data_IF_508649809251
#
_entry.id   IF_508649809251
#
_cell.length_a   1.000
_cell.length_b   1.000
_cell.length_c   1.000
_cell.angle_alpha   90.00
_cell.angle_beta   90.00
_cell.angle_gamma   90.00
#
_symmetry.space_group_name_H-M   'P 1'
#
loop_
_entity.id
_entity.type
_entity.pdbx_description
1 polymer ?
#
# COMPACT_ATOMS: atom_id res chain seq x y z
N UNK A 1 34.44 -36.75 -5.61
CA UNK A 1 35.40 -35.36 -5.97
C UNK A 1 34.55 -33.87 -6.01
N UNK A 2 33.43 -33.48 -5.30
CA UNK A 2 32.47 -32.57 -5.89
C UNK A 2 33.06 -31.40 -4.96
N UNK A 3 33.46 -30.40 -6.20
CA UNK A 3 34.51 -28.95 -5.35
C UNK A 3 32.73 -27.98 -5.48
N UNK A 4 32.81 -27.62 -4.06
CA UNK A 4 32.18 -26.41 -3.90
C UNK A 4 32.83 -25.21 -4.07
N UNK A 5 32.65 -24.76 -4.85
CA UNK A 5 32.55 -23.26 -4.84
C UNK A 5 31.74 -22.50 -4.57
N UNK A 6 32.25 -21.94 -3.32
CA UNK A 6 31.64 -21.20 -2.33
C UNK A 6 31.22 -19.72 -2.94
N UNK A 7 30.11 -19.25 -3.32
CA UNK A 7 29.49 -18.28 -4.07
C UNK A 7 29.14 -18.00 -2.43
N UNK A 8 30.43 -16.57 -2.34
CA UNK A 8 29.97 -15.77 -1.18
C UNK A 8 29.07 -14.44 -2.11
N UNK A 9 28.06 -14.94 -1.22
CA UNK A 9 26.49 -13.86 -1.54
C UNK A 9 26.90 -12.57 -0.93
N UNK A 10 26.96 -11.36 -1.32
CA UNK A 10 27.23 -10.67 -1.07
C UNK A 10 25.54 -9.88 -1.10
N UNK A 11 25.98 -10.00 0.68
CA UNK A 11 24.77 -9.47 0.80
C UNK A 11 24.66 -8.16 0.77
N UNK A 12 23.99 -7.26 -0.33
CA UNK A 12 23.67 -5.91 -0.35
C UNK A 12 22.54 -5.60 0.60
N UNK A 13 23.26 -5.04 1.65
CA UNK A 13 21.91 -4.05 2.94
C UNK A 13 21.07 -3.26 1.92
N UNK A 14 20.44 -3.53 1.18
CA UNK A 14 19.16 -2.90 0.75
C UNK A 14 18.32 -2.33 1.80
N UNK A 15 18.02 -0.83 1.85
CA UNK A 15 16.90 -0.47 2.95
C UNK A 15 15.73 -1.01 1.92
N UNK A 16 14.74 -1.23 2.86
CA UNK A 16 13.38 -1.76 2.52
C UNK A 16 12.65 -1.07 3.17
N UNK A 17 12.15 -0.19 2.18
CA UNK A 17 11.04 0.67 2.39
C UNK A 17 9.43 0.18 2.44
N UNK A 18 9.01 0.22 3.70
CA UNK A 18 7.15 0.26 3.63
C UNK A 18 6.60 1.59 3.62
N UNK A 19 6.10 2.05 2.71
CA UNK A 19 4.75 2.80 2.88
C UNK A 19 3.27 2.79 3.48
N UNK A 20 3.05 3.73 4.69
CA UNK A 20 1.49 3.63 5.05
C UNK A 20 1.26 4.81 4.33
N UNK A 21 -0.10 4.51 3.74
CA UNK A 21 -1.25 5.16 3.17
C UNK A 21 -2.39 5.08 3.72
N UNK A 22 -2.77 6.31 5.21
CA UNK A 22 -3.90 6.36 5.46
C UNK A 22 -5.17 7.47 4.58
N UNK A 23 -5.37 7.36 3.99
CA UNK A 23 -6.17 8.18 3.18
C UNK A 23 -7.72 8.93 4.02
N UNK A 24 -7.37 8.35 4.91
CA UNK A 24 -9.44 8.43 5.96
C UNK A 24 -8.72 8.77 7.63
N UNK A 25 -7.78 9.46 7.52
CA UNK A 25 -7.65 10.34 8.72
C UNK A 25 -8.39 11.20 8.85
N UNK A 26 -9.38 11.30 9.08
CA UNK A 26 -10.76 12.24 9.09
C UNK A 26 -11.41 12.38 10.37
N UNK A 27 -11.45 13.22 10.90
CA UNK A 27 -12.44 13.55 12.23
C UNK A 27 -12.74 11.86 12.89
N UNK A 28 -12.01 11.70 13.86
CA UNK A 28 -11.87 10.63 14.54
C UNK A 28 -10.76 9.58 14.02
N UNK A 29 -10.08 8.98 14.58
CA UNK A 29 -8.87 7.95 14.05
C UNK A 29 -10.03 6.38 14.26
N UNK A 30 -10.64 6.24 13.49
CA UNK A 30 -11.44 5.14 13.11
C UNK A 30 -9.71 3.72 12.98
N UNK A 31 -9.27 4.17 12.72
CA UNK A 31 -8.03 3.53 12.13
C UNK A 31 -7.32 2.63 14.06
N UNK A 32 -7.80 3.48 14.84
CA UNK A 32 -6.95 3.14 15.96
C UNK A 32 -7.70 1.83 17.01
N UNK A 33 -8.89 1.89 16.51
CA UNK A 33 -9.68 0.98 16.98
C UNK A 33 -8.51 -0.79 17.15
N UNK A 34 -8.44 -1.09 18.49
CA UNK A 34 -8.00 -2.12 19.12
C UNK A 34 -8.54 -3.37 18.34
N UNK A 35 -7.86 -4.44 18.02
CA UNK A 35 -7.99 -5.26 17.09
C UNK A 35 -7.92 -6.53 18.20
N UNK A 36 -7.47 -6.68 19.29
CA UNK A 36 -7.12 -7.55 20.68
C UNK A 36 -6.96 -7.08 21.73
N UNK A 37 -6.90 -8.00 22.98
CA UNK A 37 -6.58 -7.52 24.42
C UNK A 37 -5.55 -6.50 25.06
N UNK A 38 -4.62 -6.52 24.02
CA UNK A 38 -3.47 -5.93 24.13
C UNK A 38 -3.51 -4.41 23.66
N UNK A 39 -4.41 -4.06 23.47
CA UNK A 39 -4.65 -2.68 22.56
C UNK A 39 -3.72 -2.64 21.43
N UNK A 40 -3.30 -3.75 20.63
CA UNK A 40 -2.65 -3.50 19.09
C UNK A 40 -3.93 -3.03 18.15
N UNK A 41 -3.46 -2.54 17.00
CA UNK A 41 -4.18 -1.81 16.06
C UNK A 41 -3.79 -2.77 14.49
N UNK A 42 -4.75 -3.01 13.55
CA UNK A 42 -4.14 -3.54 12.48
C UNK A 42 -2.75 -3.28 11.98
N UNK A 43 -2.36 -2.25 11.84
CA UNK A 43 -0.53 -1.26 11.45
C UNK A 43 -0.21 -1.90 12.45
N UNK A 44 0.10 -2.08 13.71
CA UNK A 44 0.85 -3.48 14.16
C UNK A 44 1.33 -4.59 13.91
N UNK A 45 0.46 -5.36 13.93
CA UNK A 45 0.75 -6.59 13.01
C UNK A 45 1.30 -6.48 11.26
N UNK A 46 0.82 -5.24 10.46
CA UNK A 46 1.60 -5.60 9.46
C UNK A 46 3.05 -4.82 9.54
N UNK A 47 3.09 -4.07 10.68
CA UNK A 47 4.91 -3.56 10.47
C UNK A 47 5.70 -4.78 11.07
N UNK A 48 5.25 -5.59 11.99
CA UNK A 48 5.59 -6.53 12.60
C UNK A 48 5.98 -7.85 11.16
N UNK A 49 5.08 -8.10 11.12
CA UNK A 49 5.32 -9.03 9.58
C UNK A 49 6.26 -8.35 9.17
N UNK A 50 6.59 -6.95 8.27
CA UNK A 50 6.85 -6.46 7.36
C UNK A 50 8.40 -6.85 7.79
N UNK A 51 8.85 -6.15 9.23
CA UNK A 51 9.90 -6.34 10.06
C UNK A 51 10.34 -8.27 10.28
N UNK A 52 9.81 -8.71 10.18
CA UNK A 52 9.88 -10.32 10.26
C UNK A 52 10.82 -10.62 8.88
N UNK A 53 9.55 -9.75 7.83
CA UNK A 53 9.98 -10.40 6.36
C UNK A 53 11.18 -9.81 5.86
N UNK A 54 11.95 -8.34 6.93
CA UNK A 54 13.27 -8.17 6.71
C UNK A 54 13.07 -7.05 6.04
N UNK A 55 11.87 -5.84 5.84
CA UNK A 55 11.85 -4.29 5.74
C UNK A 55 12.64 -3.71 7.05
N UNK A 56 13.47 -2.79 6.49
CA UNK A 56 14.18 -2.05 7.84
C UNK A 56 14.06 -0.65 8.19
N UNK A 57 12.73 0.22 6.91
CA UNK A 57 12.72 1.28 7.10
C UNK A 57 11.10 1.06 7.26
N UNK A 58 10.40 2.24 7.56
CA UNK A 58 9.06 2.18 7.48
C UNK A 58 8.58 3.41 7.40
N UNK A 59 7.73 4.18 6.57
CA UNK A 59 7.64 5.76 5.54
C UNK A 59 6.29 5.88 6.42
N UNK A 60 5.56 6.63 7.35
CA UNK A 60 3.89 6.89 7.49
C UNK A 60 3.50 8.44 6.50
N UNK A 61 2.99 7.58 5.42
CA UNK A 61 2.52 8.66 4.68
C UNK A 61 1.08 9.49 5.32
N UNK A 62 1.35 10.46 5.60
CA UNK A 62 -0.25 11.38 6.30
C UNK A 62 -0.03 12.81 6.33
N UNK A 63 -1.37 13.09 6.58
CA UNK A 63 -1.46 14.76 6.58
C UNK A 63 -0.73 15.44 7.43
N UNK A 64 -0.31 16.30 7.28
CA UNK A 64 0.46 17.65 8.17
C UNK A 64 0.00 18.27 9.49
N UNK A 65 -1.51 18.23 9.24
CA UNK A 65 -2.18 18.57 10.25
C UNK A 65 -2.84 17.93 11.26
N UNK A 66 -2.56 16.81 11.03
CA UNK A 66 -2.61 15.29 12.31
C UNK A 66 -1.00 14.90 12.45
N UNK A 67 0.01 15.71 12.06
CA UNK A 67 1.30 15.04 12.35
C UNK A 67 1.35 14.50 14.45
N UNK A 68 0.71 15.98 14.80
CA UNK A 68 1.18 15.93 15.88
C UNK A 68 0.60 14.88 17.34
N UNK A 69 -1.04 14.64 17.04
CA UNK A 69 -1.88 13.75 17.14
C UNK A 69 -1.53 11.84 16.38
N UNK A 70 -0.99 11.99 15.49
CA UNK A 70 -0.26 10.71 14.95
C UNK A 70 0.76 10.58 15.54
N UNK A 71 1.83 11.24 15.75
CA UNK A 71 2.99 10.78 16.78
C UNK A 71 2.93 10.23 18.01
N UNK A 72 2.11 11.26 18.82
CA UNK A 72 1.61 10.67 20.01
C UNK A 72 0.75 9.46 20.53
N UNK A 73 0.24 9.39 19.42
CA UNK A 73 -0.91 8.36 20.03
C UNK A 73 -0.14 6.37 19.12
N UNK A 74 0.39 6.90 18.01
CA UNK A 74 1.19 5.93 17.50
C UNK A 74 2.71 6.03 17.02
N UNK A 75 2.82 7.11 16.63
CA UNK A 75 4.14 6.98 15.68
C UNK A 75 5.16 7.02 16.82
N UNK A 76 5.02 7.43 18.13
CA UNK A 76 6.54 7.41 19.33
C UNK A 76 6.37 6.24 19.86
N UNK A 77 4.99 5.02 19.80
CA UNK A 77 5.16 3.43 20.19
C UNK A 77 6.07 2.85 18.80
N UNK A 78 5.51 3.26 18.42
CA UNK A 78 5.75 2.05 16.73
C UNK A 78 7.32 2.45 16.45
N UNK A 79 8.20 3.75 17.01
CA UNK A 79 9.20 4.52 16.28
C UNK A 79 10.25 3.73 17.66
N UNK A 80 9.12 3.15 18.99
CA UNK A 80 9.92 2.90 19.50
C UNK A 80 10.42 1.19 19.84
N UNK A 81 9.31 0.37 18.75
CA UNK A 81 9.82 -0.73 19.22
C UNK A 81 10.41 -0.99 17.50
N UNK A 82 10.20 -0.44 16.33
CA UNK A 82 11.40 -0.35 15.35
C UNK A 82 12.81 -0.24 15.56
N UNK A 83 13.13 0.90 16.43
CA UNK A 83 14.46 1.31 17.13
C UNK A 83 15.17 -0.19 17.66
N UNK A 84 14.34 -0.86 18.33
CA UNK A 84 14.86 -2.43 19.30
C UNK A 84 15.37 -3.34 17.96
N UNK A 85 14.57 -2.70 16.83
CA UNK A 85 14.63 -4.07 15.32
C UNK A 85 15.98 -3.84 14.55
N UNK A 86 16.11 -2.24 14.67
CA UNK A 86 17.21 -2.01 13.87
C UNK A 86 16.01 -0.76 12.48
N UNK A 87 15.57 -0.70 12.73
CA UNK A 87 13.95 -0.47 11.80
C UNK A 87 14.07 0.81 11.98
N UNK A 88 14.43 2.14 10.90
CA UNK A 88 13.89 3.50 10.84
C UNK A 88 12.69 3.79 10.57
N UNK A 89 12.38 4.99 11.21
CA UNK A 89 10.97 5.44 10.58
C UNK A 89 10.72 6.84 10.39
N UNK A 90 10.27 7.24 9.40
CA UNK A 90 10.00 8.50 8.58
C UNK A 90 8.80 8.82 8.57
N UNK A 91 8.02 10.08 7.84
CA UNK A 91 7.28 11.18 7.79
C UNK A 91 7.31 11.22 6.60
N UNK A 92 6.04 11.10 5.54
CA UNK A 92 6.21 12.19 4.37
C UNK A 92 4.68 12.50 4.52
N UNK A 93 4.22 13.55 4.27
CA UNK A 93 3.36 14.77 4.21
C UNK A 93 2.24 14.69 2.55
N UNK A 94 1.54 14.23 2.74
CA UNK A 94 0.57 14.39 1.45
C UNK A 94 0.08 16.15 2.38
N UNK A 95 0.49 16.54 0.97
CA UNK A 95 -0.58 18.30 0.87
C UNK A 95 -1.38 18.24 -0.45
N UNK A 96 -2.58 18.70 -0.64
CA UNK A 96 -3.31 19.18 -1.28
C UNK A 96 -3.01 19.89 -1.94
N UNK A 97 -2.10 20.78 -1.68
CA UNK A 97 -1.71 22.16 -2.62
C UNK A 97 -0.19 21.36 -2.92
N UNK A 98 0.12 20.17 -3.20
CA UNK A 98 1.36 19.93 -4.21
C UNK A 98 1.23 18.91 -5.38
N UNK A 99 0.53 20.40 -6.04
CA UNK A 99 0.24 20.31 -7.44
C UNK A 99 0.55 20.53 -8.71
N UNK A 100 0.34 20.01 -9.80
CA UNK A 100 1.48 20.77 -11.23
C UNK A 100 0.41 22.01 -12.05
N UNK A 101 -0.39 22.36 -11.11
CA UNK A 101 -1.46 23.74 -11.39
C UNK A 101 -1.91 24.02 -10.77
N UNK A 102 -3.23 25.17 -11.12
CA UNK A 102 -3.70 25.83 -10.31
C UNK A 102 -4.64 25.13 -9.13
N UNK A 103 -4.93 25.65 -7.77
CA UNK A 103 -6.00 24.64 -7.07
C UNK A 103 -7.06 25.39 -7.22
N UNK A 104 -7.87 24.03 -7.37
CA UNK A 104 -9.32 24.43 -7.77
C UNK A 104 -10.24 24.66 -6.40
N UNK A 105 -10.74 25.84 -6.53
CA UNK A 105 -11.65 26.90 -5.23
C UNK A 105 -12.47 25.64 -5.02
N UNK A 106 -12.97 25.44 -3.82
CA UNK A 106 -13.50 24.63 -2.86
C UNK A 106 -13.05 23.13 -2.76
N UNK A 107 -12.09 22.48 -3.19
CA UNK A 107 -12.10 21.44 -3.14
C UNK A 107 -10.95 21.37 -1.71
N UNK A 108 -12.04 20.08 -1.13
CA UNK A 108 -11.43 19.97 0.57
C UNK A 108 -10.72 18.07 0.39
N UNK A 109 -10.92 17.30 -1.20
CA UNK A 109 -10.80 15.93 -1.19
C UNK A 109 -9.27 15.90 -1.03
N UNK A 110 -8.55 14.76 -1.04
CA UNK A 110 -7.46 14.44 -1.12
C UNK A 110 -7.32 14.10 -2.60
N UNK A 111 -6.11 14.04 -3.58
CA UNK A 111 -5.82 13.31 -4.61
C UNK A 111 -5.33 11.95 -4.92
N UNK A 112 -5.87 11.38 -4.21
CA UNK A 112 -5.81 9.90 -4.34
C UNK A 112 -4.41 9.21 -3.96
N UNK A 113 -4.45 7.86 -4.07
CA UNK A 113 -3.07 7.17 -3.43
C UNK A 113 -1.80 7.46 -4.36
N UNK A 114 -2.09 7.70 -5.58
CA UNK A 114 -0.97 8.14 -6.29
C UNK A 114 -0.12 9.19 -5.67
N UNK A 115 -0.82 10.20 -5.61
CA UNK A 115 -0.33 11.52 -5.17
C UNK A 115 0.05 11.48 -3.58
N UNK A 116 -0.54 10.72 -2.74
CA UNK A 116 0.15 10.45 -1.18
C UNK A 116 1.56 9.54 -1.64
N UNK A 117 1.63 8.91 -2.42
CA UNK A 117 2.73 8.26 -2.70
C UNK A 117 4.05 9.19 -3.40
N UNK A 118 3.85 9.96 -3.92
CA UNK A 118 4.43 10.81 -4.42
C UNK A 118 5.11 11.75 -3.19
N UNK A 119 4.69 12.20 -2.32
CA UNK A 119 4.95 13.10 -1.36
C UNK A 119 5.99 12.07 -0.30
N UNK A 120 6.11 10.74 -0.46
CA UNK A 120 7.41 10.19 0.04
C UNK A 120 8.52 10.16 -0.87
N UNK A 121 8.80 10.46 -2.15
CA UNK A 121 9.78 11.18 -3.09
C UNK A 121 11.09 11.37 -2.66
N UNK A 122 10.91 12.26 -1.60
CA UNK A 122 12.23 12.56 -0.86
C UNK A 122 12.80 11.81 0.18
N UNK A 123 12.19 10.72 0.79
CA UNK A 123 12.56 9.92 1.87
C UNK A 123 12.61 8.33 1.12
N UNK A 124 12.43 7.97 0.12
CA UNK A 124 12.54 7.20 -0.75
C UNK A 124 13.20 6.97 -1.86
N UNK A 125 14.70 6.14 -1.40
CA UNK A 125 15.51 5.97 -2.93
C UNK A 125 15.70 4.19 -2.74
N UNK A 126 15.03 3.67 -2.63
CA UNK A 126 15.65 2.09 -2.71
C UNK A 126 13.99 1.62 -2.97
N UNK A 127 13.71 0.30 -3.44
CA UNK A 127 12.82 -0.48 -3.57
C UNK A 127 11.41 -0.21 -2.28
N UNK A 128 10.56 -0.47 -2.44
CA UNK A 128 9.60 -0.13 -1.63
C UNK A 128 8.45 -0.98 -1.47
N UNK A 129 7.91 -0.95 -0.71
CA UNK A 129 5.93 -0.94 -0.73
C UNK A 129 5.25 -0.42 -0.35
N UNK A 130 3.98 -0.23 -0.69
CA UNK A 130 3.06 0.67 -1.01
C UNK A 130 1.97 -0.52 -0.32
N UNK A 131 1.48 -0.42 0.88
CA UNK A 131 0.15 -0.50 2.13
C UNK A 131 -0.30 0.49 2.69
N UNK A 132 -1.97 -0.04 2.83
CA UNK A 132 -3.40 0.74 3.17
C UNK A 132 -2.79 0.31 4.77
N UNK A 133 -3.05 1.84 5.64
CA UNK A 133 -2.38 1.38 6.73
C UNK A 133 -4.00 0.68 7.72
N UNK A 134 -4.76 0.22 7.51
CA UNK A 134 -6.19 -0.12 7.50
C UNK A 134 -6.16 -1.59 7.17
N UNK A 135 -5.76 -2.02 6.42
CA UNK A 135 -5.59 -3.55 5.98
C UNK A 135 -4.42 -4.30 6.62
N UNK A 136 -5.09 -5.59 6.40
CA UNK A 136 -4.32 -6.90 7.20
C UNK A 136 -3.56 -7.65 6.09
N UNK A 137 -2.44 -7.69 5.81
CA UNK A 137 -1.68 -8.92 4.21
C UNK A 137 -1.49 -10.48 4.75
N UNK A 138 -1.13 -10.61 6.03
CA UNK A 138 -0.70 -11.54 6.39
C UNK A 138 0.82 -11.71 5.98
N UNK A 139 1.69 -12.57 6.91
CA UNK A 139 2.89 -12.67 7.15
C UNK A 139 3.47 -13.32 6.05
N UNK A 140 3.00 -13.91 5.10
CA UNK A 140 3.19 -14.55 3.67
C UNK A 140 3.14 -13.64 2.65
N UNK A 141 2.60 -12.19 3.02
CA UNK A 141 2.33 -11.61 1.79
C UNK A 141 3.39 -11.15 1.90
N UNK A 142 4.05 -10.30 2.79
CA UNK A 142 5.06 -9.65 3.38
C UNK A 142 6.55 -9.99 2.71
N UNK A 143 6.47 -11.59 3.17
CA UNK A 143 7.57 -12.72 2.85
C UNK A 143 7.63 -12.81 1.60
N UNK A 144 6.99 -12.75 0.52
CA UNK A 144 6.72 -12.96 -0.91
C UNK A 144 7.41 -11.94 -1.43
N UNK A 145 6.83 -10.75 -1.22
CA UNK A 145 6.96 -9.13 -1.66
C UNK A 145 8.74 -9.16 -1.46
N UNK A 146 9.07 -9.56 -0.08
CA UNK A 146 10.11 -8.94 0.53
C UNK A 146 11.29 -10.45 -0.48
N UNK A 147 11.22 -11.27 -0.39
CA UNK A 147 12.05 -12.26 -1.32
C UNK A 147 11.67 -12.07 -2.80
N UNK A 148 10.89 -11.76 -3.95
CA UNK A 148 10.86 -10.88 -4.65
C UNK A 148 11.86 -9.65 -5.03
N UNK A 149 12.08 -8.87 -4.16
CA UNK A 149 12.75 -7.62 -4.19
C UNK A 149 14.33 -7.79 -4.05
N UNK A 150 14.94 -8.97 -2.95
CA UNK A 150 16.00 -8.80 -3.26
C UNK A 150 16.56 -10.01 -3.92
N UNK A 151 15.76 -10.50 -4.77
CA UNK A 151 16.23 -11.38 -5.84
C UNK A 151 16.25 -10.60 -6.99
N UNK A 152 15.84 -9.63 -7.01
CA UNK A 152 16.05 -8.39 -8.05
C UNK A 152 15.07 -8.13 -8.89
N UNK A 153 13.45 -8.46 -8.02
CA UNK A 153 12.66 -8.36 -8.59
C UNK A 153 12.40 -6.64 -8.91
N UNK A 154 11.40 -6.54 -10.04
CA UNK A 154 11.08 -5.46 -10.64
C UNK A 154 9.71 -4.56 -9.75
N UNK A 155 8.78 -3.82 -10.19
CA UNK A 155 7.92 -3.22 -9.55
C UNK A 155 6.72 -4.14 -10.00
N UNK A 156 5.45 -4.83 -8.84
CA UNK A 156 4.74 -5.49 -9.30
C UNK A 156 3.83 -5.24 -8.08
N UNK A 157 2.82 -6.42 -7.63
CA UNK A 157 1.70 -5.77 -6.99
C UNK A 157 1.33 -7.36 -6.58
N UNK A 158 1.13 -8.03 -5.16
CA UNK A 158 0.42 -8.76 -4.46
C UNK A 158 -0.87 -8.61 -4.79
N UNK A 159 -1.22 -10.27 -5.40
CA UNK A 159 -2.61 -10.42 -6.08
C UNK A 159 -3.07 -11.31 -4.94
N UNK A 160 -4.32 -11.82 -4.18
CA UNK A 160 -5.14 -12.03 -2.99
C UNK A 160 -6.15 -13.00 -3.82
N UNK A 161 -6.05 -14.39 -3.12
CA UNK A 161 -7.24 -15.43 -4.20
C UNK A 161 -8.62 -14.56 -2.91
N UNK A 162 -10.02 -14.17 -4.61
CA UNK A 162 -10.96 -13.18 -3.71
C UNK A 162 -11.75 -14.00 -2.81
N UNK A 163 -11.65 -15.54 -2.98
CA UNK A 163 -12.09 -16.25 -1.47
C UNK A 163 -11.89 -15.94 -0.25
N UNK A 164 -10.84 -15.70 -0.01
CA UNK A 164 -10.13 -15.40 1.45
C UNK A 164 -10.35 -13.99 1.78
N UNK A 165 -10.99 -12.94 0.44
CA UNK A 165 -11.50 -11.62 0.55
C UNK A 165 -12.70 -11.15 0.80
N UNK A 166 -13.29 -12.39 1.00
CA UNK A 166 -15.13 -11.69 1.01
C UNK A 166 -15.65 -11.74 2.27
N UNK A 167 -16.40 -11.34 2.35
CA UNK A 167 -17.27 -10.70 3.58
C UNK A 167 -18.65 -11.90 4.35
N UNK A 168 -18.74 -12.39 5.35
CA UNK A 168 -19.73 -12.59 5.51
C UNK A 168 -20.87 -11.94 5.54
N UNK A 169 -20.70 -10.44 6.43
CA UNK A 169 -21.22 -9.50 6.34
C UNK A 169 -21.83 -8.35 5.74
N UNK A 170 -21.76 -8.76 4.19
CA UNK A 170 -21.80 -7.81 3.01
C UNK A 170 -20.97 -7.26 1.92
N UNK A 171 -21.52 -7.32 1.01
CA UNK A 171 -20.94 -7.07 -0.48
C UNK A 171 -19.38 -6.26 0.26
N UNK A 172 -18.24 -6.62 -0.82
CA UNK A 172 -16.69 -5.89 -0.52
C UNK A 172 -16.55 -5.18 -2.12
N UNK A 173 -16.41 -4.12 -2.32
CA UNK A 173 -15.72 -3.55 -3.35
C UNK A 173 -13.90 -4.20 -3.31
N UNK A 174 -13.78 -4.98 -4.40
CA UNK A 174 -11.95 -5.29 -5.36
C UNK A 174 -11.62 -5.37 -6.30
N UNK A 175 -10.44 -4.57 -6.67
CA UNK A 175 -9.88 -4.56 -7.80
C UNK A 175 -9.33 -5.89 -8.20
N UNK A 176 -10.15 -6.50 -9.43
CA UNK A 176 -9.88 -7.87 -10.11
C UNK A 176 -9.09 -7.77 -11.04
N UNK A 177 -7.79 -8.41 -10.73
CA UNK A 177 -6.77 -8.32 -11.53
C UNK A 177 -6.69 -8.99 -13.01
N UNK A 178 -6.45 -8.54 -13.70
CA UNK A 178 -6.25 -9.29 -15.24
C UNK A 178 -5.05 -9.46 -15.75
N UNK A 179 -4.24 -10.64 -16.19
CA UNK A 179 -2.73 -10.59 -16.23
C UNK A 179 -2.60 -11.48 -17.80
N UNK A 180 -2.20 -11.02 -18.25
CA UNK A 180 -1.30 -11.39 -19.34
C UNK A 180 -0.64 -13.50 -19.33
N UNK A 181 -0.24 -14.28 -20.17
CA UNK A 181 0.42 -15.54 -20.45
C UNK A 181 1.36 -15.68 -19.61
N UNK A 182 2.28 -14.48 -19.40
CA UNK A 182 3.67 -14.44 -18.70
C UNK A 182 3.11 -13.56 -17.41
N UNK A 183 1.99 -13.77 -16.80
CA UNK A 183 1.79 -13.48 -15.40
C UNK A 183 2.06 -11.83 -15.44
N UNK A 184 2.04 -10.84 -16.06
CA UNK A 184 2.22 -9.33 -16.08
C UNK A 184 0.50 -9.05 -15.88
N UNK A 185 0.67 -7.86 -15.23
CA UNK A 185 -0.87 -7.37 -14.52
C UNK A 185 -1.43 -6.50 -16.13
N UNK A 186 -2.01 -6.60 -16.81
CA UNK A 186 -2.73 -5.81 -17.50
C UNK A 186 -3.47 -5.36 -17.02
N UNK A 187 -4.59 -5.31 -16.29
CA UNK A 187 -5.33 -4.11 -15.99
C UNK A 187 -6.19 -4.54 -14.48
N UNK A 188 -6.66 -3.69 -13.55
CA UNK A 188 -7.29 -4.32 -12.23
C UNK A 188 -8.95 -3.57 -12.45
N UNK A 189 -9.61 -4.12 -12.04
CA UNK A 189 -11.18 -4.03 -12.72
C UNK A 189 -11.84 -3.92 -11.03
N UNK A 190 -12.06 -2.13 -10.98
CA UNK A 190 -12.94 -1.88 -9.45
C UNK A 190 -13.95 -2.46 -9.94
N UNK A 191 -14.97 -3.51 -8.86
CA UNK A 191 -15.55 -4.29 -8.61
C UNK A 191 -16.25 -4.25 -7.71
N UNK A 192 -17.43 -3.82 -7.14
CA UNK A 192 -18.34 -3.50 -6.10
C UNK A 192 -19.02 -4.29 -6.10
N UNK A 193 -19.48 -4.20 -4.65
CA UNK A 193 -20.71 -5.39 -3.72
C UNK A 193 -20.55 -6.77 -4.12
N UNK A 194 -19.20 -7.06 -4.36
CA UNK A 194 -18.80 -8.49 -4.47
C UNK A 194 -19.47 -9.20 -3.13
N UNK A 195 -20.81 -10.28 -4.00
CA UNK A 195 -20.98 -10.74 -2.47
C UNK A 195 -20.62 -12.26 -2.32
N UNK A 196 -20.93 -13.08 -1.30
CA UNK A 196 -20.78 -13.93 -1.24
C UNK A 196 -21.83 -15.42 -1.50
N UNK A 197 -21.77 -16.31 -2.10
CA UNK A 197 -23.19 -16.82 -2.16
C UNK A 197 -22.27 -18.33 -1.39
N UNK A 198 -23.65 -19.22 -2.04
CA UNK A 198 -23.43 -20.39 -1.54
C UNK A 198 -22.77 -21.63 -2.27
N UNK A 199 -22.43 -20.83 -3.76
CA UNK A 199 -21.45 -21.33 -4.36
C UNK A 199 -20.67 -20.71 -5.29
N UNK A 200 -20.50 -19.76 -4.46
CA UNK A 200 -18.96 -18.88 -4.61
C UNK A 200 -19.49 -17.44 -4.70
N UNK A 201 -18.93 -16.41 -5.37
CA UNK A 201 -19.57 -15.09 -5.23
C UNK A 201 -20.06 -14.49 -6.73
N UNK A 202 -21.09 -13.67 -6.59
CA UNK A 202 -21.16 -12.92 -7.24
C UNK A 202 -21.68 -11.35 -7.35
N UNK A 203 -21.44 -9.98 -8.71
CA UNK A 203 -21.90 -8.72 -8.27
C UNK A 203 -22.59 -8.52 -9.29
N UNK A 204 -23.64 -7.42 -8.80
CA UNK A 204 -24.55 -7.27 -9.52
C UNK A 204 -25.61 -8.54 -10.77
N UNK A 205 -25.84 -9.75 -9.79
CA UNK A 205 -26.09 -10.92 -10.60
C UNK A 205 -25.23 -11.79 -11.56
N UNK A 206 -23.81 -11.18 -11.96
CA UNK A 206 -22.44 -11.79 -12.50
C UNK A 206 -22.04 -12.66 -11.37
N UNK A 207 -22.02 -13.92 -12.19
CA UNK A 207 -20.63 -14.83 -11.15
C UNK A 207 -19.49 -14.43 -11.47
N UNK A 208 -18.69 -14.32 -10.29
CA UNK A 208 -17.41 -13.97 -9.99
C UNK A 208 -16.72 -15.50 -9.79
N UNK A 209 -15.27 -15.51 -10.60
CA UNK A 209 -14.77 -16.62 -10.11
C UNK A 209 -13.92 -16.30 -8.93
N UNK A 210 -13.96 -17.37 -7.61
CA UNK A 210 -13.42 -17.01 -6.19
C UNK A 210 -12.11 -17.54 -6.28
N UNK A 211 -11.62 -18.07 -7.07
CA UNK A 211 -10.06 -18.39 -7.64
C UNK A 211 -9.50 -17.24 -8.21
N UNK A 212 -10.00 -16.04 -8.56
CA UNK A 212 -9.67 -14.88 -9.38
C UNK A 212 -8.41 -14.02 -7.95
N UNK A 213 -7.64 -13.19 -8.92
CA UNK A 213 -6.72 -12.46 -7.76
C UNK A 213 -7.08 -10.86 -7.92
N UNK A 214 -7.45 -10.58 -6.70
CA UNK A 214 -7.68 -9.04 -6.34
C UNK A 214 -6.27 -8.76 -5.81
N UNK A 215 -6.64 -6.77 -6.05
CA UNK A 215 -5.69 -6.08 -5.46
C UNK A 215 -5.78 -6.11 -4.80
N UNK A 216 -5.29 -5.54 -2.75
CA UNK A 216 -5.57 -4.82 -1.74
C UNK A 216 -4.16 -3.54 -1.85
N UNK A 217 -4.27 -3.15 -2.60
CA UNK A 217 -3.31 -2.32 -2.66
C UNK A 217 -1.89 -2.56 -1.94
N UNK A 218 -1.35 -3.71 -1.96
CA UNK A 218 0.11 -4.37 -1.57
C UNK A 218 1.21 -4.04 -2.81
N UNK A 219 1.47 -2.99 -3.47
CA UNK A 219 2.22 -2.78 -4.07
C UNK A 219 3.64 -2.78 -4.05
N UNK A 220 4.63 -3.40 -5.10
CA UNK A 220 6.22 -3.36 -4.80
C UNK A 220 6.04 -2.57 -6.21
N UNK A 221 7.57 -1.32 -5.87
CA UNK A 221 7.40 -0.61 -6.24
C UNK A 221 9.07 -0.14 -6.41
N UNK A 222 9.78 0.51 -7.61
CA UNK A 222 11.18 0.64 -7.00
C UNK A 222 11.21 2.46 -7.45
N UNK A 223 12.34 3.14 -7.08
CA UNK A 223 12.10 4.64 -7.31
C UNK A 223 12.04 5.48 -8.45
N UNK A 224 12.13 4.54 -9.52
CA UNK A 224 11.83 4.73 -11.16
C UNK A 224 10.27 5.03 -10.88
N UNK A 225 9.60 3.89 -10.74
CA UNK A 225 8.54 4.26 -10.57
C UNK A 225 7.83 5.67 -10.30
N UNK A 226 8.26 6.32 -9.37
CA UNK A 226 8.42 7.71 -9.21
C UNK A 226 8.25 8.53 -9.94
N UNK A 227 9.25 8.71 -10.94
CA UNK A 227 8.90 9.81 -12.11
C UNK A 227 7.80 9.17 -12.72
N UNK A 228 7.35 7.98 -12.88
CA UNK A 228 6.28 7.28 -13.92
C UNK A 228 5.22 7.96 -13.35
N UNK A 229 5.23 8.12 -11.68
CA UNK A 229 3.67 8.47 -11.07
C UNK A 229 3.40 9.95 -10.95
N UNK A 230 4.72 11.07 -11.10
CA UNK A 230 4.72 11.75 -10.96
C UNK A 230 4.30 12.60 -12.52
N UNK A 231 5.01 12.16 -13.74
CA UNK A 231 4.22 12.14 -15.08
C UNK A 231 3.01 12.14 -15.10
N UNK A 232 2.27 11.02 -14.83
CA UNK A 232 0.89 10.05 -14.92
C UNK A 232 0.56 11.22 -14.00
N UNK A 233 0.06 11.47 -13.01
CA UNK A 233 -0.32 12.35 -11.74
C UNK A 233 -0.45 14.12 -12.66
N UNK A 234 0.47 14.59 -13.52
CA UNK A 234 0.62 15.56 -14.34
C UNK A 234 -0.53 15.08 -15.46
N UNK A 235 -0.41 14.53 -15.89
CA UNK A 235 -1.71 13.96 -17.35
C UNK A 235 -2.78 14.23 -16.68
N UNK A 236 -3.22 13.23 -15.40
CA UNK A 236 -3.84 13.45 -14.87
C UNK A 236 -5.05 14.81 -14.39
N UNK A 237 -3.82 15.34 -14.25
CA UNK A 237 -4.55 16.74 -13.48
C UNK A 237 -5.34 17.44 -14.48
N UNK A 238 -4.10 17.30 -15.81
CA UNK A 238 -4.34 17.94 -17.20
C UNK A 238 -5.85 17.85 -17.93
N UNK A 239 -6.38 16.10 -17.61
CA UNK A 239 -7.49 15.79 -18.03
C UNK A 239 -8.18 15.59 -17.45
N UNK A 240 -8.43 14.83 -16.44
CA UNK A 240 -9.57 15.21 -15.24
C UNK A 240 -9.91 16.10 -14.77
N UNK A 241 -8.95 17.30 -14.28
CA UNK A 241 -9.47 17.80 -13.06
C UNK A 241 -10.50 19.18 -13.69
N UNK A 242 -10.11 19.48 -15.09
CA UNK A 242 -11.07 20.62 -15.75
C UNK A 242 -12.73 20.12 -15.47
N UNK A 243 -12.70 19.19 -15.55
CA UNK A 243 -13.93 18.74 -16.19
C UNK A 243 -14.71 17.95 -14.67
N UNK A 244 -14.17 17.62 -13.77
CA UNK A 244 -14.45 17.36 -12.13
C UNK A 244 -13.63 17.84 -11.41
N UNK A 245 -13.49 19.05 -11.35
CA UNK A 245 -12.63 19.55 -10.15
C UNK A 245 -12.49 19.32 -8.46
N UNK A 246 -13.69 19.07 -7.78
CA UNK A 246 -14.07 18.94 -6.70
C UNK A 246 -13.36 17.15 -6.59
N UNK A 247 -13.92 16.27 -7.09
CA UNK A 247 -13.92 15.07 -7.12
C UNK A 247 -12.83 14.03 -7.67
N UNK A 248 -11.98 14.15 -8.67
CA UNK A 248 -11.48 13.84 -9.18
C UNK A 248 -10.05 13.08 -8.54
N UNK A 249 -10.03 11.84 -8.15
CA UNK A 249 -9.04 10.96 -7.92
C UNK A 249 -8.34 9.78 -8.32
#
# INVERSE_FOLDING_TARGET
MFNQSSTSKVRRDYEHNITYHGSRFGTGIKQLEPVDASNHIIMDYSIHDAIEAGFNHVVFIIRKDIEKEFKEVIGDRISSICSTHNVTVDYAFQDINDIPGEFPEGRTKPWGTGQAVLAAKKVIDTPFIVINADDYYGKEGFKAVHEYLVNGGKSCMAGFVLKNMLSDNGGVTRGICKMDEQGNLTEVVETKNIVKTADGAEAYGKVIDIDSLVSMNMWVLTPDFLGVLEEGFKEFFEKEVPDNSLKAE
#
